data_IF_382461510514
#
_entry.id   IF_382461510514
#
_cell.length_a   1.000
_cell.length_b   1.000
_cell.length_c   1.000
_cell.angle_alpha   90.00
_cell.angle_beta   90.00
_cell.angle_gamma   90.00
#
_symmetry.space_group_name_H-M   'P 1'
#
loop_
_entity.id
_entity.type
_entity.pdbx_description
1 polymer ?
#
# COMPACT_ATOMS: atom_id res chain seq x y z
N UNK A 1 -13.11 14.79 11.45
CA UNK A 1 -12.88 13.80 10.58
C UNK A 1 -12.76 12.48 10.89
N UNK A 2 -13.10 11.64 9.64
CA UNK A 2 -13.26 9.91 9.77
C UNK A 2 -12.33 9.01 8.77
N UNK A 3 -12.24 7.46 8.69
CA UNK A 3 -11.71 6.68 7.58
C UNK A 3 -12.86 6.84 6.52
N UNK A 4 -12.34 6.97 5.39
CA UNK A 4 -13.08 7.35 4.20
C UNK A 4 -12.98 5.53 3.28
N UNK A 5 -11.65 5.21 3.96
CA UNK A 5 -11.28 3.97 2.80
C UNK A 5 -11.07 2.97 4.66
N UNK A 6 -11.05 1.84 3.97
CA UNK A 6 -11.19 0.27 4.78
C UNK A 6 -9.34 0.34 4.16
N UNK A 7 -9.29 0.47 3.21
CA UNK A 7 -7.61 -0.59 2.50
C UNK A 7 -7.22 0.80 1.85
N UNK A 8 -5.87 0.99 1.51
CA UNK A 8 -5.51 1.76 0.35
C UNK A 8 -4.29 0.87 -0.17
N UNK A 9 -4.13 0.30 -1.35
CA UNK A 9 -3.19 -0.25 -2.34
C UNK A 9 -2.43 0.29 -3.03
N UNK A 10 -1.31 -0.07 -2.11
CA UNK A 10 -0.18 0.99 -2.86
C UNK A 10 0.52 -0.10 -3.87
N UNK A 11 1.16 0.65 -5.41
CA UNK A 11 1.62 -0.17 -6.11
C UNK A 11 2.34 1.29 -6.85
N UNK A 12 3.24 0.36 -7.57
CA UNK A 12 4.16 1.09 -8.69
C UNK A 12 3.51 0.70 -9.74
N UNK A 13 2.99 2.05 -10.57
CA UNK A 13 2.19 2.00 -11.97
C UNK A 13 3.49 1.20 -13.02
N UNK A 14 3.66 -0.01 -13.19
CA UNK A 14 4.52 -0.69 -14.60
C UNK A 14 3.97 -1.78 -15.11
N UNK A 15 3.85 -1.81 -16.26
CA UNK A 15 2.94 -2.63 -17.42
C UNK A 15 1.58 -3.14 -17.11
N UNK A 16 1.60 -3.84 -16.83
CA UNK A 16 0.56 -4.01 -16.76
C UNK A 16 -0.41 -4.86 -14.96
N UNK A 17 0.15 -4.19 -13.84
CA UNK A 17 0.01 -4.24 -12.66
C UNK A 17 -1.33 -3.26 -12.72
N UNK A 18 -1.89 -2.50 -13.03
CA UNK A 18 -3.57 -2.04 -12.63
C UNK A 18 -3.92 -3.10 -13.81
N UNK A 19 -3.87 -3.48 -14.49
CA UNK A 19 -4.77 -4.44 -15.13
C UNK A 19 -4.80 -5.73 -14.22
N UNK A 20 -3.50 -6.23 -13.84
CA UNK A 20 -3.72 -7.69 -12.78
C UNK A 20 -4.76 -6.75 -11.64
N UNK A 21 -4.56 -6.17 -11.25
CA UNK A 21 -5.42 -4.84 -9.59
C UNK A 21 -6.75 -5.28 -10.37
N UNK A 22 -7.11 -4.53 -11.26
CA UNK A 22 -8.56 -4.82 -11.38
C UNK A 22 -9.16 -6.10 -11.60
N UNK A 23 -8.73 -6.49 -12.53
CA UNK A 23 -9.23 -7.89 -13.47
C UNK A 23 -9.22 -9.45 -12.42
N UNK A 24 -8.36 -9.11 -11.49
CA UNK A 24 -7.98 -10.32 -10.86
C UNK A 24 -8.41 -10.23 -9.32
N UNK A 25 -7.02 -9.17 -8.82
CA UNK A 25 -7.31 -9.13 -7.28
C UNK A 25 -8.04 -8.53 -6.50
N UNK A 26 -8.28 -6.84 -7.06
CA UNK A 26 -9.19 -6.75 -5.69
C UNK A 26 -10.50 -7.20 -6.11
N UNK A 27 -11.60 -7.89 -7.42
CA UNK A 27 -12.68 -8.39 -7.44
C UNK A 27 -12.61 -10.05 -6.24
N UNK A 28 -11.60 -10.33 -6.34
CA UNK A 28 -11.08 -11.32 -5.16
C UNK A 28 -10.83 -11.23 -4.07
N UNK A 29 -10.55 -9.70 -3.39
CA UNK A 29 -10.04 -9.18 -2.29
C UNK A 29 -11.81 -9.15 -1.78
N UNK A 30 -12.34 -7.93 -2.84
CA UNK A 30 -13.58 -7.93 -2.42
C UNK A 30 -14.61 -8.36 -1.70
N UNK A 31 -14.88 -9.79 -2.65
CA UNK A 31 -15.66 -10.88 -2.39
C UNK A 31 -15.36 -11.52 -1.29
N UNK A 32 -13.62 -11.69 -1.00
CA UNK A 32 -13.54 -12.82 0.70
C UNK A 32 -13.40 -11.58 1.34
N UNK A 33 -13.34 -10.35 1.50
CA UNK A 33 -13.77 -9.35 2.40
C UNK A 33 -14.85 -9.07 2.70
N UNK A 34 -15.86 -8.84 1.71
CA UNK A 34 -17.24 -8.52 2.05
C UNK A 34 -17.71 -9.60 3.09
N UNK A 35 -17.24 -10.89 2.98
CA UNK A 35 -17.66 -12.25 3.97
C UNK A 35 -17.56 -11.80 5.20
N UNK A 36 -15.87 -11.64 4.98
CA UNK A 36 -15.44 -11.64 6.57
C UNK A 36 -15.77 -10.39 7.32
N UNK A 37 -16.47 -8.91 7.17
CA UNK A 37 -16.78 -7.65 7.28
C UNK A 37 -18.52 -7.89 7.61
N UNK A 38 -18.67 -8.37 6.80
CA UNK A 38 -20.37 -8.44 6.63
C UNK A 38 -20.84 -7.20 5.82
N UNK A 39 -19.85 -6.74 5.49
CA UNK A 39 -20.23 -5.68 4.41
C UNK A 39 -19.32 -5.17 3.20
N UNK A 40 -19.73 -4.44 2.13
CA UNK A 40 -18.75 -4.53 1.29
C UNK A 40 -17.56 -3.57 1.47
N UNK A 41 -16.49 -3.61 1.67
CA UNK A 41 -15.19 -3.10 1.78
C UNK A 41 -15.11 -1.97 0.75
N UNK A 42 -14.43 -0.60 1.70
CA UNK A 42 -14.17 0.80 0.68
C UNK A 42 -12.60 0.55 0.44
N UNK A 43 -12.42 0.13 -0.58
CA UNK A 43 -10.66 -0.25 -1.79
C UNK A 43 -10.76 1.42 -2.40
N UNK A 44 -8.94 1.96 -1.87
CA UNK A 44 -9.08 2.88 -2.64
C UNK A 44 -7.48 1.94 -3.56
N UNK A 45 -7.30 1.91 -4.71
CA UNK A 45 -6.51 1.57 -5.62
C UNK A 45 -5.76 2.62 -5.85
N UNK A 46 -4.47 2.77 -5.62
CA UNK A 46 -3.56 4.19 -5.90
C UNK A 46 -3.51 4.33 -7.68
N UNK A 47 -4.29 5.52 -7.51
CA UNK A 47 -4.55 6.41 -9.26
C UNK A 47 -3.28 7.28 -9.30
N UNK A 48 -2.09 6.80 -8.95
CA UNK A 48 -1.15 7.97 -8.96
C UNK A 48 -1.27 8.97 -9.56
N UNK A 49 -1.60 10.23 -9.49
CA UNK A 49 -2.14 11.56 -9.38
C UNK A 49 -1.48 12.05 -10.51
N UNK A 50 -2.23 12.39 -11.35
CA UNK A 50 -2.56 12.69 -12.43
C UNK A 50 -1.47 14.24 -12.51
N UNK A 51 -0.76 14.52 -14.10
CA UNK A 51 0.25 15.34 -13.94
C UNK A 51 -0.57 16.68 -13.44
N UNK A 52 -0.15 17.23 -12.33
CA UNK A 52 -0.74 18.75 -12.23
C UNK A 52 -1.37 19.08 -10.95
N UNK A 53 -1.72 18.16 -10.18
CA UNK A 53 -2.11 18.36 -8.55
C UNK A 53 -0.94 18.02 -7.73
N UNK A 54 -0.99 19.12 -6.81
CA UNK A 54 -0.46 19.55 -5.83
C UNK A 54 0.16 18.73 -4.81
N UNK A 55 1.38 18.17 -4.73
CA UNK A 55 2.07 17.20 -4.12
C UNK A 55 1.63 17.07 -2.59
N UNK A 56 1.07 17.67 -1.45
CA UNK A 56 0.89 17.43 -0.37
C UNK A 56 -0.40 16.88 0.11
N UNK A 57 -1.37 17.38 -0.56
CA UNK A 57 -3.23 17.59 0.05
C UNK A 57 -3.77 16.09 -0.36
N UNK A 58 -3.40 16.18 -1.66
CA UNK A 58 -4.45 14.77 -2.12
C UNK A 58 -4.09 12.66 -1.39
N UNK A 59 -2.18 13.09 -1.03
CA UNK A 59 -1.63 11.99 -0.70
C UNK A 59 -1.66 11.49 1.07
N UNK A 60 -2.11 12.66 1.49
CA UNK A 60 -2.24 12.97 2.82
C UNK A 60 -2.99 12.70 3.49
N UNK A 61 -4.43 13.04 2.45
CA UNK A 61 -5.43 13.16 2.51
C UNK A 61 -6.07 11.16 2.33
N UNK A 62 -5.51 11.00 1.67
CA UNK A 62 -6.14 9.65 1.13
C UNK A 62 -5.32 8.25 1.79
N UNK A 63 -4.05 8.61 2.59
CA UNK A 63 -3.33 7.95 3.28
C UNK A 63 -3.85 8.04 4.49
N UNK A 64 -4.30 9.06 5.23
CA UNK A 64 -4.60 9.40 6.25
C UNK A 64 -6.24 8.67 6.91
N UNK A 65 -6.63 8.78 5.61
CA UNK A 65 -8.33 8.08 5.81
C UNK A 65 -8.66 6.78 5.53
N UNK A 66 -7.04 6.00 5.16
CA UNK A 66 -7.51 4.42 4.76
C UNK A 66 -6.85 3.83 6.23
N UNK A 67 -7.50 2.88 6.69
CA UNK A 67 -7.42 1.89 7.86
C UNK A 67 -6.12 1.22 7.67
N UNK A 68 -5.82 0.80 7.02
CA UNK A 68 -4.61 -0.66 6.37
C UNK A 68 -4.25 -0.18 4.69
N UNK A 69 -2.91 -0.69 4.63
CA UNK A 69 -2.31 -0.56 3.21
C UNK A 69 -1.63 -1.82 2.77
N UNK A 70 -2.45 -2.31 1.91
CA UNK A 70 -1.53 -3.28 1.02
C UNK A 70 -0.41 -3.20 0.22
N UNK A 71 0.60 -3.39 0.51
CA UNK A 71 2.13 -2.86 -0.50
C UNK A 71 2.13 -3.85 -1.63
N UNK A 72 1.88 -3.38 -2.57
CA UNK A 72 1.57 -4.88 -3.43
C UNK A 72 3.73 -4.41 -4.73
N UNK A 73 4.45 -5.23 -3.83
CA UNK A 73 6.11 -5.16 -3.90
C UNK A 73 6.35 -5.46 -4.86
N UNK A 74 7.59 -4.55 -5.64
CA UNK A 74 8.23 -4.91 -6.99
C UNK A 74 9.58 -4.37 -6.81
N UNK A 75 10.28 -4.70 -7.64
CA UNK A 75 11.78 -4.24 -7.30
C UNK A 75 11.80 -2.45 -7.37
N UNK A 76 10.71 -1.69 -8.45
CA UNK A 76 10.75 -0.27 -8.73
C UNK A 76 9.94 -0.19 -7.66
N UNK A 77 9.52 -0.32 -6.53
CA UNK A 77 8.52 0.48 -6.07
C UNK A 77 8.99 1.19 -5.31
N UNK A 78 10.26 1.15 -5.04
CA UNK A 78 10.56 2.77 -3.90
C UNK A 78 11.27 3.88 -4.94
N UNK A 79 11.45 3.10 -6.65
CA UNK A 79 11.72 4.28 -7.40
C UNK A 79 10.65 5.74 -7.35
N UNK A 80 9.69 4.89 -6.89
CA UNK A 80 8.45 6.07 -6.33
C UNK A 80 8.87 6.55 -5.01
N UNK A 81 8.55 8.24 -5.16
CA UNK A 81 8.69 9.02 -4.07
C UNK A 81 7.66 8.57 -3.02
N UNK A 82 6.12 8.38 -4.37
CA UNK A 82 4.58 8.16 -3.64
C UNK A 82 4.81 6.90 -2.61
N UNK A 83 5.41 6.01 -3.21
CA UNK A 83 5.00 4.81 -2.74
C UNK A 83 5.66 4.96 -1.59
N UNK A 84 7.47 5.34 -1.19
CA UNK A 84 7.70 5.32 0.20
C UNK A 84 7.24 5.97 0.72
N UNK A 85 6.30 7.54 0.36
CA UNK A 85 5.28 8.38 1.38
C UNK A 85 4.64 7.80 2.26
N UNK A 86 3.83 6.85 1.25
CA UNK A 86 2.24 5.87 1.95
C UNK A 86 2.69 4.82 2.93
N UNK A 87 4.18 4.22 2.67
CA UNK A 87 4.59 3.10 3.65
C UNK A 87 5.25 4.21 4.84
N UNK A 88 5.75 5.48 4.82
CA UNK A 88 6.45 6.37 5.61
C UNK A 88 5.34 6.30 6.48
N UNK A 89 3.93 6.80 6.25
CA UNK A 89 2.93 7.19 7.15
C UNK A 89 2.03 6.37 7.65
N UNK A 90 2.06 5.04 7.15
CA UNK A 90 1.64 3.89 7.79
C UNK A 90 2.76 3.19 8.79
N UNK A 91 3.72 3.27 8.74
CA UNK A 91 4.84 2.81 9.82
C UNK A 91 5.00 4.09 10.79
N UNK A 92 4.71 5.00 10.50
CA UNK A 92 4.82 6.07 11.94
C UNK A 92 3.31 5.91 12.77
N UNK A 93 2.30 5.63 12.05
CA UNK A 93 0.99 5.32 12.61
C UNK A 93 1.42 3.48 13.17
N UNK A 94 1.40 2.97 13.06
CA UNK A 94 2.21 1.71 13.59
C UNK A 94 2.87 1.91 14.71
N UNK A 95 3.66 2.64 15.04
CA UNK A 95 4.29 2.94 16.18
C UNK A 95 4.03 3.54 16.91
N UNK A 96 3.25 4.61 16.63
CA UNK A 96 2.69 5.63 17.45
C UNK A 96 1.87 4.89 18.65
N UNK A 97 0.58 3.88 17.57
CA UNK A 97 -0.39 3.35 18.12
C UNK A 97 0.42 1.85 18.95
N UNK A 98 1.40 1.80 19.24
CA UNK A 98 2.04 0.56 19.66
C UNK A 98 2.08 -1.16 18.74
N UNK A 99 1.96 -0.67 17.45
CA UNK A 99 1.88 -2.32 16.35
C UNK A 99 3.19 -2.15 16.32
N UNK A 100 3.63 -3.60 16.50
CA UNK A 100 4.74 -4.15 16.01
C UNK A 100 5.49 -4.50 16.92
N UNK A 101 5.31 -4.69 17.98
CA UNK A 101 5.72 -4.97 19.38
C UNK A 101 5.30 -6.52 19.76
N UNK A 102 5.60 -6.63 21.14
CA UNK A 102 5.24 -8.19 21.49
C UNK A 102 3.97 -7.81 22.08
N UNK A 103 3.85 -7.32 22.37
CA UNK A 103 2.23 -7.40 23.16
C UNK A 103 1.02 -7.02 22.18
N UNK A 104 1.61 -6.49 20.77
CA UNK A 104 0.81 -5.95 19.69
C UNK A 104 1.97 -6.42 18.54
N UNK A 105 1.70 -7.77 18.14
CA UNK A 105 2.79 -8.13 17.03
C UNK A 105 1.79 -7.67 15.47
N UNK A 106 0.41 -7.72 15.99
CA UNK A 106 -0.34 -7.05 14.40
C UNK A 106 0.35 -5.69 14.00
N UNK A 107 -0.43 -5.34 12.70
CA UNK A 107 -0.30 -4.04 12.38
C UNK A 107 -1.40 -3.75 11.00
N UNK A 108 -0.59 -2.72 10.32
CA UNK A 108 -1.58 -2.12 9.39
C UNK A 108 -1.34 -2.24 7.91
N UNK A 109 -0.06 -2.49 7.99
CA UNK A 109 0.97 -2.91 6.62
C UNK A 109 0.94 -4.06 6.03
N UNK A 110 0.41 -4.49 5.12
CA UNK A 110 0.46 -6.26 4.33
C UNK A 110 1.03 -5.78 3.35
N UNK A 111 2.34 -6.58 3.51
CA UNK A 111 3.33 -6.55 2.04
C UNK A 111 2.80 -7.82 1.54
N UNK A 112 2.78 -7.94 -0.36
CA UNK A 112 2.50 -8.10 -0.93
C UNK A 112 3.69 -8.53 -2.08
N UNK A 113 4.13 -9.57 -1.97
CA UNK A 113 5.25 -9.23 -3.01
C UNK A 113 4.83 -10.05 -4.13
N UNK A 114 4.65 -9.28 -5.81
CA UNK A 114 4.32 -9.25 -6.93
C UNK A 114 5.38 -9.75 -8.04
N UNK A 115 6.49 -9.38 -7.64
CA UNK A 115 7.98 -9.50 -8.53
C UNK A 115 8.84 -9.83 -7.62
N UNK A 116 9.90 -9.14 -7.14
CA UNK A 116 10.91 -9.76 -6.27
C UNK A 116 10.87 -9.22 -4.36
N UNK A 117 10.92 -10.21 -4.06
CA UNK A 117 11.10 -10.14 -1.95
C UNK A 117 12.23 -9.61 -1.63
N UNK A 118 13.52 -9.44 -2.23
CA UNK A 118 14.60 -8.93 -2.18
C UNK A 118 14.90 -7.68 -1.42
N UNK A 119 14.73 -6.90 -2.68
CA UNK A 119 14.96 -5.54 -2.22
C UNK A 119 14.48 -4.67 -1.52
N UNK A 120 13.68 -5.69 -0.22
CA UNK A 120 12.88 -4.77 0.76
C UNK A 120 13.52 -4.49 1.91
N UNK A 121 12.98 -3.06 2.30
CA UNK A 121 13.62 -2.73 3.29
C UNK A 121 13.85 -3.38 4.61
N UNK A 122 14.21 -3.12 5.51
CA UNK A 122 14.77 -4.33 7.27
C UNK A 122 13.09 -3.70 7.73
N UNK A 123 12.60 -2.71 7.54
CA UNK A 123 11.09 -1.89 8.16
C UNK A 123 9.90 -2.76 7.63
N UNK A 124 10.37 -3.20 6.44
CA UNK A 124 8.70 -3.60 6.11
C UNK A 124 9.33 -5.39 5.53
N UNK A 125 10.59 -5.73 5.33
CA UNK A 125 10.85 -7.60 5.28
C UNK A 125 10.60 -8.13 6.99
N UNK A 126 10.97 -7.54 8.14
CA UNK A 126 10.70 -8.32 8.82
C UNK A 126 8.98 -8.59 9.48
N UNK A 127 8.57 -7.68 8.46
CA UNK A 127 6.76 -8.15 8.30
C UNK A 127 6.26 -9.27 7.59
N UNK A 128 5.57 -10.10 7.96
CA UNK A 128 5.20 -11.62 7.12
C UNK A 128 4.93 -11.07 5.71
N UNK A 129 4.60 -11.86 5.16
CA UNK A 129 4.63 -11.29 3.57
C UNK A 129 3.66 -12.35 2.65
N UNK A 130 2.87 -11.45 1.82
CA UNK A 130 2.47 -12.61 0.68
C UNK A 130 2.99 -12.76 0.05
N UNK A 131 3.30 -13.60 -0.53
CA UNK A 131 3.90 -14.30 -1.48
C UNK A 131 2.87 -14.27 -2.98
N UNK A 132 3.01 -13.54 -3.77
CA UNK A 132 2.18 -13.27 -4.91
C UNK A 132 2.62 -13.29 -6.34
N UNK A 133 3.93 -13.42 -6.67
CA UNK A 133 4.59 -13.48 -7.66
C UNK A 133 4.36 -14.13 -8.81
N UNK A 134 3.99 -15.35 -8.50
CA UNK A 134 3.31 -16.74 -9.21
C UNK A 134 1.94 -16.28 -10.01
N UNK A 135 0.88 -15.85 -8.72
CA UNK A 135 -0.26 -15.28 -9.99
C UNK A 135 0.20 -14.11 -10.43
N UNK A 136 0.86 -12.90 -10.86
CA UNK A 136 0.92 -12.00 -11.05
C UNK A 136 1.13 -12.20 -12.63
N UNK A 137 0.15 -13.08 -13.57
CA UNK A 137 0.12 -12.93 -14.38
C UNK A 137 -1.39 -12.61 -15.53
N UNK A 138 -1.49 -11.74 -16.41
CA UNK A 138 -2.81 -11.43 -17.66
C UNK A 138 -3.32 -12.49 -18.00
N UNK A 139 -2.69 -13.54 -18.00
CA UNK A 139 -3.24 -14.86 -18.56
C UNK A 139 -3.61 -16.19 -17.79
N UNK A 140 -3.40 -15.31 -16.46
CA UNK A 140 -3.99 -16.30 -15.49
C UNK A 140 -5.62 -17.06 -15.05
N UNK A 141 -5.59 -18.37 -16.11
CA UNK A 141 -6.90 -19.02 -16.57
C UNK A 141 -7.29 -19.47 -15.15
N UNK A 142 -9.18 -19.00 -14.86
CA UNK A 142 -9.43 -18.77 -13.40
C UNK A 142 -10.20 -19.98 -13.33
N UNK A 143 -10.46 -21.03 -14.41
CA UNK A 143 -10.82 -22.59 -14.19
C UNK A 143 -9.56 -23.40 -14.00
N UNK A 144 -8.01 -22.86 -13.84
CA UNK A 144 -6.67 -24.02 -13.53
C UNK A 144 -6.53 -23.42 -12.00
N UNK A 145 -5.79 -24.53 -11.46
CA UNK A 145 -5.49 -24.84 -10.15
C UNK A 145 -4.43 -23.45 -9.48
N UNK A 146 -3.72 -22.67 -10.44
CA UNK A 146 -3.19 -21.37 -9.98
C UNK A 146 -4.01 -20.68 -9.62
N UNK A 147 -5.08 -20.59 -10.17
CA UNK A 147 -6.20 -19.69 -9.69
C UNK A 147 -6.95 -20.10 -8.45
N UNK A 148 -6.77 -21.09 -8.58
CA UNK A 148 -7.68 -21.71 -6.82
C UNK A 148 -6.84 -21.46 -5.65
N UNK A 149 -4.79 -21.71 -6.24
CA UNK A 149 -4.06 -21.23 -5.40
C UNK A 149 -3.95 -20.06 -5.07
N UNK A 150 -4.21 -18.85 -6.42
CA UNK A 150 -4.70 -17.64 -5.69
C UNK A 150 -5.39 -17.20 -4.64
N UNK A 151 -6.72 -17.88 -5.25
CA UNK A 151 -7.98 -17.32 -4.67
C UNK A 151 -8.00 -17.68 -2.96
N UNK A 152 -6.81 -18.81 -2.98
CA UNK A 152 -6.86 -19.13 -1.52
C UNK A 152 -5.52 -18.18 -0.44
N UNK A 153 -4.75 -17.72 -1.00
CA UNK A 153 -4.33 -17.12 -0.54
C UNK A 153 -4.82 -15.52 -0.24
N UNK A 154 -5.21 -14.76 -1.50
CA UNK A 154 -6.42 -13.72 -1.07
C UNK A 154 -7.41 -14.07 -0.21
N UNK A 155 -7.73 -15.30 0.21
CA UNK A 155 -8.54 -15.38 1.29
C UNK A 155 -8.29 -15.39 2.38
N UNK A 156 -7.14 -15.91 2.46
CA UNK A 156 -5.62 -16.05 3.77
C UNK A 156 -5.61 -14.48 4.21
N UNK A 157 -5.24 -13.75 2.97
CA UNK A 157 -5.14 -12.21 3.13
C UNK A 157 -6.35 -11.71 3.79
N UNK A 158 -7.64 -11.65 3.43
CA UNK A 158 -8.57 -11.13 3.76
C UNK A 158 -8.96 -11.01 4.74
N UNK A 159 -8.94 -12.51 5.82
CA UNK A 159 -9.32 -12.68 6.98
C UNK A 159 -8.12 -11.89 7.90
N UNK A 160 -6.84 -11.93 7.59
CA UNK A 160 -6.38 -11.12 8.39
C UNK A 160 -6.31 -9.37 8.17
N UNK A 161 -6.67 -8.86 6.39
CA UNK A 161 -7.25 -7.67 6.73
C UNK A 161 -8.16 -7.48 7.37
N UNK A 162 -9.55 -8.08 7.70
CA UNK A 162 -10.87 -8.13 8.28
C UNK A 162 -10.51 -7.77 9.22
N UNK A 163 -9.43 -8.71 10.42
CA UNK A 163 -9.07 -8.18 11.59
C UNK A 163 -8.02 -6.97 11.82
N UNK A 164 -7.60 -6.64 10.88
CA UNK A 164 -6.98 -5.41 11.04
C UNK A 164 -7.43 -4.03 10.90
N UNK A 165 -9.03 -4.29 10.03
CA UNK A 165 -9.85 -2.86 9.92
C UNK A 165 -10.35 -3.26 10.84
N UNK A 166 -10.53 -3.93 11.97
CA UNK A 166 -11.51 -4.06 12.70
C UNK A 166 -10.82 -3.62 14.54
N UNK A 167 -9.47 -3.89 14.18
CA UNK A 167 -8.51 -3.48 15.17
C UNK A 167 -7.96 -1.89 14.81
N UNK A 168 -8.14 -1.63 13.98
CA UNK A 168 -7.72 -0.44 13.40
C UNK A 168 -7.95 0.77 14.58
N UNK A 169 -6.80 1.83 14.87
CA UNK A 169 -6.81 2.53 16.02
C UNK A 169 -7.93 3.29 15.62
N UNK A 170 -8.57 4.47 16.61
CA UNK A 170 -9.78 5.28 15.96
C UNK A 170 -8.81 6.57 15.29
N UNK A 171 -9.31 7.21 14.43
CA UNK A 171 -8.60 8.18 13.39
C UNK A 171 -7.84 9.46 14.25
N UNK A 172 -6.84 9.94 13.74
CA UNK A 172 -6.55 10.69 14.47
C UNK A 172 -6.41 12.01 13.11
N UNK A 173 -5.92 13.42 13.51
CA UNK A 173 -5.87 14.43 12.77
C UNK A 173 -4.81 14.86 12.24
N UNK A 174 -3.78 14.63 13.36
CA UNK A 174 -2.33 14.37 12.92
C UNK A 174 -1.38 13.64 12.41
N UNK A 175 -2.50 12.73 12.19
CA UNK A 175 -1.97 11.89 10.90
C UNK A 175 -1.51 12.49 9.76
N UNK A 176 -2.52 13.78 8.99
CA UNK A 176 -2.08 14.14 7.85
C UNK A 176 -0.73 15.27 7.77
N UNK A 177 -0.32 15.47 9.20
CA UNK A 177 0.49 16.40 9.11
C UNK A 177 1.70 15.80 9.31
N UNK A 178 2.11 14.74 10.20
CA UNK A 178 2.94 14.38 10.57
C UNK A 178 4.44 13.65 9.93
N UNK A 179 5.46 13.90 9.63
CA UNK A 179 6.40 14.49 8.19
C UNK A 179 7.09 13.20 8.04
N UNK A 180 6.48 12.17 6.95
CA UNK A 180 7.45 11.54 6.02
C UNK A 180 8.75 11.45 5.86
N UNK A 181 9.48 12.48 6.45
CA UNK A 181 11.10 13.01 6.35
C UNK A 181 11.86 11.90 6.53
N UNK A 182 11.64 10.97 7.84
CA UNK A 182 12.65 9.81 7.81
C UNK A 182 13.06 8.52 6.86
N UNK A 183 11.68 8.36 6.38
CA UNK A 183 11.48 6.85 5.52
C UNK A 183 12.04 7.40 4.14
N UNK A 184 11.16 8.62 3.57
CA UNK A 184 12.15 9.44 2.35
C UNK A 184 12.78 9.46 2.25
N UNK A 185 13.67 10.20 3.39
CA UNK A 185 15.25 10.86 3.10
C UNK A 185 16.08 9.67 3.07
N UNK A 186 15.58 8.19 3.64
CA UNK A 186 16.36 6.95 3.79
C UNK A 186 16.66 6.51 2.18
N UNK A 187 15.83 6.36 1.44
CA UNK A 187 15.52 6.20 -0.21
C UNK A 187 15.52 6.90 -0.91
N UNK A 188 15.45 8.27 -0.49
CA UNK A 188 15.17 9.56 -1.52
C UNK A 188 16.09 10.66 -1.29
N UNK A 189 17.71 10.33 -1.56
CA UNK A 189 18.65 11.28 -1.26
C UNK A 189 18.47 12.42 -2.32
N UNK A 190 18.58 13.58 -2.09
CA UNK A 190 18.46 14.79 -2.85
C UNK A 190 17.88 14.76 -4.22
N UNK A 191 16.54 14.66 -4.66
CA UNK A 191 16.46 15.53 -5.87
C UNK A 191 17.30 17.09 -5.38
N UNK A 192 17.95 17.32 -6.57
CA UNK A 192 18.71 18.76 -6.66
C UNK A 192 17.61 19.54 -5.94
N UNK A 193 17.37 20.19 -5.18
CA UNK A 193 16.41 21.98 -5.16
C UNK A 193 16.87 22.56 -6.64
N UNK A 194 16.20 22.77 -7.22
CA UNK A 194 16.20 23.39 -8.55
C UNK A 194 15.98 24.71 -7.87
N UNK A 195 17.56 25.59 -6.60
CA UNK A 195 17.32 26.93 -6.47
C UNK A 195 17.61 27.97 -7.50
N UNK A 196 17.49 27.88 -8.93
CA UNK A 196 17.55 29.11 -9.94
C UNK A 196 16.56 28.73 -10.73
N UNK A 197 15.93 29.78 -11.33
CA UNK A 197 14.91 29.33 -12.71
C UNK A 197 16.22 29.58 -13.63
N UNK A 198 15.19 28.72 -14.79
CA UNK A 198 16.33 28.22 -15.98
C UNK A 198 16.46 30.03 -16.73
N UNK A 199 17.97 30.79 -16.59
CA UNK A 199 18.29 31.83 -16.69
C UNK A 199 17.83 31.59 -18.65
N UNK A 200 17.02 31.97 -19.45
CA UNK A 200 17.01 32.40 -20.90
C UNK A 200 18.15 33.32 -20.88
N UNK A 201 19.14 33.17 -21.72
CA UNK A 201 19.66 34.16 -22.56
C UNK A 201 19.04 34.47 -24.24
N UNK A 202 19.00 35.32 -24.28
CA UNK A 202 18.61 36.04 -25.11
C UNK A 202 19.88 36.27 -26.05
#
# INVERSE_FOLDING_TARGET
MAYNHDIFISYRRLGDTRTWIENYFVPLLENHLSQELGRNPIIFTDSQIETGDSWPNVLGQTISTSKVIILLWSKKYLESLWCSCEIGHMLEREKKNGYRTIERPDGLIFPTVIHDGETMPIQISTIQKVEMQEFFKLTLNKDGQKYTEFEDKVKTLAGKIAKAIDDAPQWQNDWQIEAVNSFVKQFHKEESTQNQPPRFSN
#
